data_IF_599235338384
#
_entry.id   IF_599235338384
#
_cell.length_a   1.000
_cell.length_b   1.000
_cell.length_c   1.000
_cell.angle_alpha   90.00
_cell.angle_beta   90.00
_cell.angle_gamma   90.00
#
_symmetry.space_group_name_H-M   'P 1'
#
loop_
_entity.id
_entity.type
_entity.pdbx_description
1 polymer ?
#
# COMPACT_ATOMS: atom_id res chain seq x y z
N UNK A 1 -16.61 -2.20 -6.14
CA UNK A 1 -16.20 -1.18 -7.15
C UNK A 1 -16.72 0.23 -6.89
N UNK A 2 -16.49 1.30 -7.30
CA UNK A 2 -16.97 2.35 -7.27
C UNK A 2 -17.91 2.44 -8.18
N UNK A 3 -19.41 2.79 -7.84
CA UNK A 3 -20.10 3.32 -9.10
C UNK A 3 -20.03 4.83 -10.13
N UNK A 4 -19.03 5.33 -9.38
CA UNK A 4 -18.27 6.76 -10.43
C UNK A 4 -17.09 6.84 -10.00
N UNK A 5 -16.54 7.93 -10.47
CA UNK A 5 -14.76 7.99 -10.34
C UNK A 5 -14.15 6.94 -11.33
N UNK A 6 -13.46 6.17 -10.98
CA UNK A 6 -12.19 5.54 -11.88
C UNK A 6 -13.04 4.17 -12.26
N UNK A 7 -13.86 3.61 -10.99
CA UNK A 7 -14.70 2.61 -11.29
C UNK A 7 -13.89 1.53 -10.46
N UNK A 8 -12.97 1.46 -10.18
CA UNK A 8 -11.71 0.92 -9.19
C UNK A 8 -12.56 0.06 -8.15
N UNK A 9 -11.80 -0.72 -7.25
CA UNK A 9 -12.67 -1.26 -6.29
C UNK A 9 -12.18 -0.02 -5.08
N UNK A 10 -12.95 -0.10 -4.01
CA UNK A 10 -13.13 0.89 -3.11
C UNK A 10 -12.30 0.24 -1.88
N UNK A 11 -11.72 1.45 -1.53
CA UNK A 11 -10.68 0.84 0.02
C UNK A 11 -11.78 1.94 0.67
N UNK A 12 -12.01 1.47 1.86
CA UNK A 12 -13.30 1.93 3.08
C UNK A 12 -12.43 1.80 4.51
N UNK A 13 -13.24 2.64 5.50
CA UNK A 13 -12.41 1.70 7.19
C UNK A 13 -14.05 1.20 7.60
N UNK A 14 -13.61 -0.12 7.84
CA UNK A 14 -14.41 -1.09 8.29
C UNK A 14 -14.32 -1.02 9.73
N UNK A 15 -15.24 -0.51 10.93
CA UNK A 15 -14.74 -0.77 12.22
C UNK A 15 -14.31 -2.89 13.00
N UNK A 16 -15.08 -3.59 12.11
CA UNK A 16 -14.80 -4.59 12.60
C UNK A 16 -13.63 -5.72 12.51
N UNK A 17 -13.17 -6.67 13.04
CA UNK A 17 -12.22 -7.31 12.85
C UNK A 17 -12.34 -8.42 11.17
N UNK A 18 -11.64 -8.31 10.55
CA UNK A 18 -12.11 -8.96 9.15
C UNK A 18 -10.57 -9.22 8.42
N UNK A 19 -10.50 -10.30 7.72
CA UNK A 19 -9.61 -10.48 7.11
C UNK A 19 -9.08 -9.56 5.87
N UNK A 20 -10.05 -8.77 5.38
CA UNK A 20 -10.29 -7.71 4.48
C UNK A 20 -9.27 -6.25 5.03
N UNK A 21 -9.21 -6.57 6.43
CA UNK A 21 -8.62 -5.56 6.99
C UNK A 21 -6.56 -5.28 6.92
N UNK A 22 -6.50 -6.47 6.39
CA UNK A 22 -5.13 -6.91 6.59
C UNK A 22 -4.34 -6.81 5.24
N UNK A 23 -3.47 -5.97 6.18
CA UNK A 23 -1.90 -5.87 4.42
C UNK A 23 -1.11 -5.77 4.47
N UNK A 24 -0.14 -6.06 3.23
CA UNK A 24 1.33 -6.63 3.80
C UNK A 24 2.13 -5.26 2.95
N UNK A 25 2.91 -4.90 3.28
CA UNK A 25 3.59 -3.77 3.47
C UNK A 25 4.75 -4.06 2.18
N UNK A 26 5.13 -3.81 1.12
CA UNK A 26 5.96 -4.23 0.38
C UNK A 26 6.79 -3.29 0.35
N UNK A 27 7.88 -3.27 -0.44
CA UNK A 27 8.94 -2.05 -0.20
C UNK A 27 8.89 -1.68 -2.19
N UNK A 28 9.73 -0.44 -2.14
CA UNK A 28 9.35 0.14 -3.48
C UNK A 28 9.52 -0.61 -4.97
N UNK A 29 10.76 -1.56 -4.57
CA UNK A 29 11.78 -2.27 -5.71
C UNK A 29 11.35 -3.42 -5.04
N UNK A 30 11.28 -4.99 -6.23
CA UNK A 30 10.79 -6.05 -6.04
C UNK A 30 12.57 -6.44 -5.27
N UNK A 31 12.88 -7.64 -4.57
CA UNK A 31 13.92 -8.27 -3.98
C UNK A 31 14.68 -8.71 -5.29
N UNK A 32 15.61 -8.64 -5.35
CA UNK A 32 16.68 -9.34 -6.06
C UNK A 32 17.28 -10.67 -5.86
N UNK A 33 17.76 -11.37 -6.69
CA UNK A 33 17.93 -12.89 -6.52
C UNK A 33 19.96 -13.04 -6.47
N UNK A 34 20.37 -13.50 -6.17
CA UNK A 34 21.77 -13.74 -6.42
C UNK A 34 22.31 -13.20 -7.44
N UNK A 35 21.74 -13.67 -8.55
CA UNK A 35 22.10 -12.99 -10.07
C UNK A 35 21.81 -11.68 -10.38
N UNK A 36 21.40 -10.56 -9.62
CA UNK A 36 20.79 -9.56 -9.59
C UNK A 36 19.87 -9.22 -10.61
N UNK A 37 18.92 -10.21 -10.50
CA UNK A 37 17.67 -10.48 -10.88
C UNK A 37 16.50 -9.94 -10.51
N UNK A 38 15.18 -9.65 -10.12
CA UNK A 38 13.95 -9.28 -9.23
C UNK A 38 13.64 -10.64 -9.08
N UNK A 39 13.26 -10.98 -7.86
CA UNK A 39 12.35 -12.10 -7.54
C UNK A 39 11.09 -11.69 -7.57
N UNK A 40 10.38 -12.43 -8.99
CA UNK A 40 8.79 -12.14 -9.34
C UNK A 40 8.05 -12.87 -8.34
N UNK A 41 6.53 -11.71 -8.22
CA UNK A 41 5.77 -12.90 -7.70
C UNK A 41 5.77 -12.16 -6.17
N UNK A 42 4.05 -12.25 -5.93
CA UNK A 42 3.87 -11.45 -4.24
C UNK A 42 4.52 -12.18 -2.91
N UNK A 43 4.81 -13.32 -3.30
CA UNK A 43 5.70 -13.83 -2.00
C UNK A 43 7.31 -13.82 -2.07
N UNK A 44 7.83 -12.80 -3.23
CA UNK A 44 8.77 -12.15 -3.50
C UNK A 44 9.93 -11.87 -2.04
N UNK A 45 9.29 -11.49 -0.77
CA UNK A 45 9.71 -11.55 0.32
C UNK A 45 9.77 -12.42 1.83
N UNK A 46 9.13 -13.70 1.08
CA UNK A 46 8.36 -14.58 2.10
C UNK A 46 9.43 -15.10 2.93
N UNK A 47 11.28 -15.31 1.89
CA UNK A 47 12.26 -15.84 2.12
C UNK A 47 13.19 -14.97 2.57
N UNK A 48 13.02 -13.78 2.87
CA UNK A 48 13.69 -12.89 3.19
C UNK A 48 13.99 -12.83 4.49
N UNK A 49 15.05 -12.16 5.25
CA UNK A 49 14.84 -11.42 6.36
C UNK A 49 14.15 -10.34 6.99
N UNK A 50 13.25 -10.17 7.63
CA UNK A 50 12.45 -8.68 7.92
C UNK A 50 13.19 -6.92 7.84
N UNK A 51 12.58 -6.71 6.42
CA UNK A 51 13.53 -5.23 6.96
C UNK A 51 12.51 -4.72 7.72
N UNK A 52 13.19 -3.50 8.75
CA UNK A 52 12.44 -2.74 9.64
C UNK A 52 12.12 -1.47 9.00
N UNK A 53 10.82 -0.99 8.66
CA UNK A 53 10.24 0.47 8.21
C UNK A 53 10.38 1.25 9.16
N UNK A 54 11.28 2.33 8.14
CA UNK A 54 11.82 3.46 8.91
C UNK A 54 11.10 4.70 8.11
N UNK A 55 11.10 5.77 9.14
CA UNK A 55 10.66 7.32 8.51
C UNK A 55 11.41 7.69 7.19
N UNK A 56 10.45 8.25 6.33
CA UNK A 56 10.73 8.65 5.37
C UNK A 56 10.91 7.44 4.05
N UNK A 57 10.54 5.90 4.22
CA UNK A 57 10.20 4.65 3.76
C UNK A 57 9.46 4.63 2.10
N UNK A 58 9.65 4.18 1.38
CA UNK A 58 8.54 4.62 0.59
C UNK A 58 7.93 2.62 0.38
N UNK A 59 7.22 3.20 0.15
CA UNK A 59 6.19 1.64 0.12
C UNK A 59 5.09 1.00 -1.00
N UNK A 60 4.78 0.11 -0.87
CA UNK A 60 3.46 -0.30 -1.91
C UNK A 60 2.54 -1.40 -0.77
N UNK A 61 1.11 -0.82 -0.37
CA UNK A 61 0.52 -1.61 0.56
C UNK A 61 -0.51 -2.74 -0.57
N UNK A 62 0.04 -3.96 -0.17
CA UNK A 62 -0.88 -4.71 -1.12
C UNK A 62 -2.05 -5.65 -0.13
N UNK A 63 -2.96 -5.66 -0.74
CA UNK A 63 -4.32 -6.31 0.13
C UNK A 63 -3.97 -8.04 -0.18
N UNK A 64 -4.14 -8.81 0.58
CA UNK A 64 -3.55 -10.08 0.40
C UNK A 64 -5.16 -10.54 -0.40
N UNK A 65 -6.13 -10.49 -0.13
CA UNK A 65 -7.27 -10.84 0.06
C UNK A 65 -7.91 -10.85 -1.75
N UNK A 66 -7.63 -9.75 -2.26
CA UNK A 66 -7.87 -9.50 -3.32
C UNK A 66 -6.67 -8.89 -4.43
N UNK A 67 -5.66 -9.36 -4.03
CA UNK A 67 -4.25 -9.49 -4.91
C UNK A 67 -4.51 -8.30 -5.75
N UNK A 68 -4.56 -6.87 -5.04
CA UNK A 68 -4.15 -5.74 -5.48
C UNK A 68 -3.62 -4.37 -4.46
N UNK A 69 -3.25 -3.45 -5.11
CA UNK A 69 -2.62 -2.42 -4.01
C UNK A 69 -3.42 -0.83 -4.26
N UNK A 70 -3.52 -0.42 -2.53
CA UNK A 70 -3.57 0.85 -2.40
C UNK A 70 -2.75 1.53 -3.46
N UNK A 71 -4.02 2.63 -3.69
CA UNK A 71 -3.65 3.65 -5.55
C UNK A 71 -4.17 4.58 -5.07
N UNK A 72 -3.55 5.45 -5.66
CA UNK A 72 -4.08 7.31 -5.35
C UNK A 72 -3.94 7.91 -7.32
N UNK A 73 -4.54 8.86 -7.45
CA UNK A 73 -5.20 9.35 -8.99
C UNK A 73 -5.24 10.49 -9.16
N UNK A 74 -5.82 11.12 -9.96
CA UNK A 74 -6.36 12.59 -10.19
C UNK A 74 -7.95 12.28 -10.58
N UNK A 75 -8.52 11.97 -9.62
CA UNK A 75 -9.85 11.45 -9.52
C UNK A 75 -10.47 11.93 -8.57
N UNK A 76 -11.55 12.57 -8.45
CA UNK A 76 -12.58 12.96 -7.94
C UNK A 76 -13.35 12.03 -6.82
N UNK A 77 -12.92 11.82 -5.63
CA UNK A 77 -14.11 11.08 -4.59
C UNK A 77 -15.30 11.03 -5.08
N UNK A 78 -15.98 9.90 -4.27
CA UNK A 78 -17.46 9.78 -4.94
C UNK A 78 -18.34 10.20 -3.87
N UNK A 79 -17.59 10.84 -2.87
CA UNK A 79 -18.45 11.39 -1.51
C UNK A 79 -18.47 13.21 -1.13
N UNK A 80 -17.42 13.57 -1.48
CA UNK A 80 -16.92 14.84 -1.12
C UNK A 80 -16.33 15.51 -2.45
N UNK A 81 -17.13 17.08 -2.49
CA UNK A 81 -17.03 17.72 -3.19
C UNK A 81 -15.72 18.55 -3.28
N UNK A 82 -14.60 18.49 -2.49
CA UNK A 82 -13.89 19.25 -2.31
C UNK A 82 -12.68 19.09 -2.87
N UNK A 83 -12.49 20.15 -3.29
CA UNK A 83 -11.32 20.30 -4.75
C UNK A 83 -10.26 19.61 -4.49
N UNK A 84 -9.34 19.40 -3.52
CA UNK A 84 -8.48 19.35 -2.96
C UNK A 84 -8.32 17.63 -2.13
N UNK A 85 -9.64 16.70 -2.67
CA UNK A 85 -9.17 15.56 -2.13
C UNK A 85 -9.46 14.98 -3.69
N UNK A 86 -9.26 13.65 -3.39
CA UNK A 86 -8.62 12.83 -4.65
C UNK A 86 -9.44 11.66 -4.08
N UNK A 87 -10.21 10.47 -5.20
CA UNK A 87 -10.34 9.00 -4.78
C UNK A 87 -9.10 8.28 -4.43
N UNK A 88 -9.27 6.97 -3.97
CA UNK A 88 -8.25 6.20 -3.42
C UNK A 88 -9.04 4.31 -3.60
N UNK A 89 -8.18 4.02 -3.98
CA UNK A 89 -8.73 2.91 -4.72
C UNK A 89 -7.97 1.30 -4.38
N UNK A 90 -8.70 0.45 -4.71
CA UNK A 90 -7.61 -0.78 -4.92
C UNK A 90 -7.56 -0.94 -6.34
N UNK A 91 -5.95 -1.55 -6.75
CA UNK A 91 -5.58 -1.58 -8.49
C UNK A 91 -5.11 -2.83 -8.09
N UNK A 92 -4.71 -2.76 -9.58
CA UNK A 92 -3.94 -4.13 -10.32
C UNK A 92 -4.62 -4.98 -9.56
N UNK A 93 -3.92 -6.13 -10.10
CA UNK A 93 -4.01 -7.96 -10.08
C UNK A 93 -2.69 -8.47 -9.48
N UNK A 94 -2.70 -9.97 -9.02
CA UNK A 94 -1.88 -10.80 -8.83
C UNK A 94 -0.68 -10.81 -10.27
N UNK A 95 0.58 -10.74 -10.12
CA UNK A 95 1.90 -10.44 -11.11
C UNK A 95 1.84 -9.37 -11.74
N UNK A 96 0.84 -8.67 -11.23
CA UNK A 96 0.81 -6.74 -12.18
C UNK A 96 2.11 -6.27 -11.31
N UNK A 97 2.86 -5.28 -12.06
CA UNK A 97 3.97 -4.31 -11.31
C UNK A 97 3.34 -3.48 -10.45
N UNK A 98 2.67 -2.58 -11.04
CA UNK A 98 1.96 -1.79 -10.02
C UNK A 98 2.52 -0.48 -11.42
N UNK A 99 2.19 0.63 -10.54
CA UNK A 99 3.07 2.36 -11.05
C UNK A 99 3.19 2.90 -10.11
N UNK A 100 4.06 4.16 -10.08
CA UNK A 100 4.09 4.95 -9.34
C UNK A 100 2.95 5.76 -8.45
N UNK A 101 1.44 5.52 -8.52
CA UNK A 101 0.42 5.69 -7.63
C UNK A 101 0.31 4.94 -7.08
N UNK A 102 1.11 3.94 -6.67
CA UNK A 102 1.15 2.62 -5.32
C UNK A 102 2.22 3.28 -4.25
N UNK A 103 2.98 4.11 -4.47
CA UNK A 103 3.76 4.67 -3.54
C UNK A 103 3.52 5.42 -2.82
N UNK A 104 3.46 5.32 -1.35
CA UNK A 104 2.99 5.69 -0.41
C UNK A 104 4.37 6.08 0.96
N UNK A 105 4.57 7.18 0.91
CA UNK A 105 5.90 7.57 2.13
C UNK A 105 5.26 7.60 3.46
N UNK A 106 6.50 7.07 4.27
CA UNK A 106 6.19 6.73 5.79
C UNK A 106 6.48 8.07 6.23
N UNK A 107 5.59 8.41 7.10
CA UNK A 107 6.08 9.73 7.89
C UNK A 107 5.39 9.77 9.27
N UNK A 108 6.90 9.25 10.16
CA UNK A 108 6.27 8.90 11.55
C UNK A 108 6.33 10.14 12.34
N UNK A 109 5.18 10.45 13.13
CA UNK A 109 4.98 11.43 13.62
C UNK A 109 5.54 11.48 15.20
N UNK A 110 6.45 11.92 15.03
CA UNK A 110 6.96 11.90 16.72
C UNK A 110 6.36 12.35 17.76
N UNK A 111 5.86 13.70 17.56
CA UNK A 111 5.67 14.25 18.78
C UNK A 111 4.01 13.33 19.39
N UNK A 112 3.23 12.35 18.72
CA UNK A 112 2.61 11.27 18.86
C UNK A 112 2.56 10.07 19.03
N UNK A 113 3.90 9.94 18.69
CA UNK A 113 4.64 8.67 18.68
C UNK A 113 4.96 8.03 20.00
N UNK A 114 4.75 7.12 20.90
CA UNK A 114 5.30 6.28 21.85
C UNK A 114 6.54 6.53 21.75
N UNK A 115 7.94 7.28 22.49
CA UNK A 115 9.47 6.90 22.63
C UNK A 115 9.21 5.99 23.62
N UNK A 116 9.67 4.61 22.95
CA UNK A 116 9.94 3.44 23.47
C UNK A 116 11.66 3.74 23.65
N UNK A 117 12.33 4.23 24.38
CA UNK A 117 13.88 4.50 24.56
C UNK A 117 13.93 5.90 25.94
N UNK A 118 13.88 4.88 27.42
CA UNK A 118 14.68 5.17 28.66
C UNK A 118 15.63 4.16 28.23
N UNK A 119 16.61 4.03 27.90
CA UNK A 119 18.02 3.48 28.73
C UNK A 119 18.57 4.30 30.17
#
# INVERSE_FOLDING_TARGET
MYPTGSKQQQITLYPHKDDNNVWMLQNQSQPLDINGLAINGTNAWDDLDPIYIKDGAVLRLYHTQTNRRLHSHDVRPPVTEADWQNEVSAYGYEGFDGDANDYFRVEIVKKQSISSFTS
#
